data_IF_368600585029
#
_entry.id   IF_368600585029
#
_cell.length_a   1.000
_cell.length_b   1.000
_cell.length_c   1.000
_cell.angle_alpha   90.00
_cell.angle_beta   90.00
_cell.angle_gamma   90.00
#
_symmetry.space_group_name_H-M   'P 1'
#
loop_
_entity.id
_entity.type
_entity.pdbx_description
1 polymer ?
#
# COMPACT_ATOMS: atom_id res chain seq x y z
N UNK A 1 -16.46 -20.76 -9.45
CA UNK A 1 -15.79 -19.94 -10.01
C UNK A 1 -15.93 -18.60 -9.11
N UNK A 2 -14.73 -17.94 -8.69
CA UNK A 2 -14.45 -16.61 -8.43
C UNK A 2 -14.24 -16.11 -9.80
N UNK A 3 -15.62 -14.65 -10.18
CA UNK A 3 -15.35 -14.06 -11.49
C UNK A 3 -14.07 -12.98 -11.05
N UNK A 4 -13.62 -13.63 -12.07
CA UNK A 4 -12.38 -12.57 -12.58
C UNK A 4 -12.71 -10.94 -12.62
N UNK A 5 -12.56 -10.13 -11.94
CA UNK A 5 -13.73 -8.49 -11.43
C UNK A 5 -12.34 -8.15 -12.30
N UNK A 6 -13.09 -7.41 -13.15
CA UNK A 6 -11.25 -5.79 -13.72
C UNK A 6 -11.07 -4.95 -12.40
N UNK A 7 -9.93 -4.78 -12.18
CA UNK A 7 -9.51 -4.01 -10.94
C UNK A 7 -8.95 -2.97 -11.71
N UNK A 8 -9.25 -1.64 -11.37
CA UNK A 8 -8.37 -0.63 -11.60
C UNK A 8 -7.50 -0.21 -10.54
N UNK A 9 -6.24 0.36 -10.68
CA UNK A 9 -5.64 0.83 -9.60
C UNK A 9 -5.28 2.24 -10.54
N UNK A 10 -5.27 3.16 -9.65
CA UNK A 10 -4.29 4.40 -9.69
C UNK A 10 -3.67 4.98 -8.99
N UNK A 11 -2.56 5.28 -8.91
CA UNK A 11 -1.47 5.79 -8.35
C UNK A 11 -1.67 7.37 -8.62
N UNK A 12 -1.86 7.93 -7.12
CA UNK A 12 -2.04 9.90 -6.97
C UNK A 12 -0.69 9.99 -6.14
N UNK A 13 -0.69 11.19 -5.81
CA UNK A 13 -0.08 11.73 -4.83
C UNK A 13 -0.08 10.98 -3.32
N UNK A 14 0.52 10.59 -3.23
CA UNK A 14 0.39 9.59 -1.54
C UNK A 14 -0.64 8.44 -0.83
N UNK A 15 -0.99 8.05 -2.25
CA UNK A 15 -2.26 7.61 -1.98
C UNK A 15 -2.57 6.54 -3.05
N UNK A 16 -2.81 5.20 -2.98
CA UNK A 16 -2.82 4.46 -4.18
C UNK A 16 -4.45 4.18 -4.03
N UNK A 17 -5.32 4.26 -5.14
CA UNK A 17 -6.50 3.92 -5.41
C UNK A 17 -7.28 2.41 -6.07
N UNK A 18 -7.44 1.43 -5.57
CA UNK A 18 -8.33 0.40 -6.19
C UNK A 18 -10.07 0.05 -6.36
N UNK A 19 -10.13 -0.09 -7.28
CA UNK A 19 -11.00 -0.22 -7.81
C UNK A 19 -12.13 -1.28 -8.56
N UNK A 20 -12.68 -1.93 -8.04
CA UNK A 20 -13.35 -3.00 -8.66
C UNK A 20 -14.51 -2.57 -9.18
N UNK A 21 -14.67 -3.67 -10.73
CA UNK A 21 -15.73 -3.41 -11.15
C UNK A 21 -17.06 -4.13 -10.68
N UNK A 22 -18.03 -3.56 -10.80
CA UNK A 22 -19.05 -4.11 -9.94
C UNK A 22 -19.28 -3.23 -8.66
N UNK A 23 -17.91 -3.40 -8.01
CA UNK A 23 -18.47 -2.41 -6.78
C UNK A 23 -18.61 -1.12 -6.56
N UNK A 24 -19.36 -0.53 -5.69
CA UNK A 24 -19.50 0.55 -5.47
C UNK A 24 -18.79 1.73 -5.09
N UNK A 25 -17.57 0.58 -3.81
CA UNK A 25 -16.91 1.50 -3.47
C UNK A 25 -15.38 1.58 -4.06
N UNK A 26 -14.61 2.33 -3.74
CA UNK A 26 -13.21 1.97 -4.00
C UNK A 26 -12.45 2.13 -2.61
N UNK A 27 -10.99 1.73 -2.90
CA UNK A 27 -10.67 1.67 -1.82
C UNK A 27 -9.08 2.34 -1.42
N UNK A 28 -9.17 2.97 -0.57
CA UNK A 28 -8.01 3.90 -0.96
C UNK A 28 -6.91 3.83 0.22
N UNK A 29 -5.50 3.77 -0.03
CA UNK A 29 -4.39 2.73 0.93
C UNK A 29 -3.45 4.33 0.73
N UNK A 30 -2.69 4.52 1.70
CA UNK A 30 -1.67 5.62 1.97
C UNK A 30 -0.59 5.12 1.57
N UNK A 31 0.51 5.74 0.83
CA UNK A 31 1.56 5.29 0.32
C UNK A 31 2.51 5.37 1.62
N UNK A 32 2.87 4.46 2.21
CA UNK A 32 4.22 4.53 3.05
C UNK A 32 5.17 5.00 2.80
N UNK A 33 5.67 4.52 1.58
CA UNK A 33 7.27 4.31 1.15
C UNK A 33 6.96 4.19 -0.14
N UNK A 34 8.11 4.33 -0.87
CA UNK A 34 8.82 3.77 -2.33
C UNK A 34 9.63 2.45 -2.07
N UNK A 35 9.61 1.56 -2.37
CA UNK A 35 11.26 0.74 -2.71
C UNK A 35 11.65 0.38 -4.08
N UNK A 36 12.84 0.36 -4.86
CA UNK A 36 13.25 -0.42 -5.82
C UNK A 36 13.64 -1.76 -5.17
N UNK A 37 13.37 -2.60 -6.11
CA UNK A 37 14.53 -3.77 -6.02
C UNK A 37 14.70 -4.61 -7.38
N UNK A 38 15.55 -5.02 -7.55
CA UNK A 38 15.71 -5.51 -8.99
C UNK A 38 15.24 -5.10 -10.38
N UNK A 39 14.81 -3.68 -10.29
CA UNK A 39 14.46 -2.80 -11.13
C UNK A 39 12.69 -2.88 -10.90
N UNK A 40 11.94 -3.47 -10.17
CA UNK A 40 10.68 -3.13 -9.52
C UNK A 40 9.90 -1.86 -8.80
N UNK A 41 9.38 -1.26 -9.28
CA UNK A 41 9.31 -0.17 -8.19
C UNK A 41 8.13 -1.25 -7.24
N UNK A 42 7.95 -0.83 -5.38
CA UNK A 42 7.31 -1.41 -4.65
C UNK A 42 6.79 -0.36 -4.17
N UNK A 43 5.34 -0.45 -4.24
CA UNK A 43 4.95 0.82 -2.76
C UNK A 43 4.26 0.05 -2.42
N UNK A 44 4.72 0.30 -0.72
CA UNK A 44 4.06 -0.22 0.93
C UNK A 44 3.18 0.82 1.03
N UNK A 45 2.07 0.16 1.30
CA UNK A 45 0.81 0.64 1.15
C UNK A 45 0.33 -0.02 3.15
N UNK A 46 -0.51 1.92 3.47
CA UNK A 46 -1.07 1.16 4.73
C UNK A 46 -1.69 0.21 5.29
N UNK A 47 -2.45 -0.33 4.19
CA UNK A 47 -3.08 -1.30 4.64
C UNK A 47 -3.55 -2.50 3.20
N UNK A 48 -4.22 -3.62 3.83
CA UNK A 48 -4.56 -4.60 2.52
C UNK A 48 -5.42 -4.16 1.49
N UNK A 49 -5.75 -3.94 0.16
CA UNK A 49 -6.11 -4.07 -1.21
C UNK A 49 -6.55 -4.78 -1.28
N UNK A 50 -6.35 -6.23 -0.90
CA UNK A 50 -6.72 -7.30 -1.86
C UNK A 50 -6.86 -8.43 -1.24
N UNK A 51 -7.83 -9.45 -1.67
CA UNK A 51 -8.58 -10.63 -0.59
C UNK A 51 -6.85 -11.57 -0.88
N UNK A 52 -7.07 -12.66 0.36
CA UNK A 52 -6.08 -14.04 0.28
C UNK A 52 -5.71 -14.48 -1.07
N UNK A 53 -6.67 -15.00 -1.80
CA UNK A 53 -6.61 -15.74 -3.32
C UNK A 53 -5.99 -14.63 -4.65
N UNK A 54 -6.39 -13.09 -4.76
CA UNK A 54 -5.74 -12.36 -5.55
C UNK A 54 -4.32 -12.17 -5.14
N UNK A 55 -4.10 -12.13 -6.61
CA UNK A 55 -2.48 -12.31 -6.36
C UNK A 55 -1.79 -11.17 -7.13
N UNK A 56 -2.62 -10.28 -8.19
CA UNK A 56 -2.36 -9.32 -9.10
C UNK A 56 -3.54 -8.50 -9.73
N UNK A 57 -3.29 -7.64 -9.50
CA UNK A 57 -4.18 -6.19 -10.38
C UNK A 57 -3.61 -5.27 -11.26
N UNK A 58 -3.87 -6.25 -12.78
CA UNK A 58 -3.37 -5.52 -13.94
C UNK A 58 -1.70 -5.61 -14.12
N UNK A 59 -1.03 -4.73 -14.04
CA UNK A 59 0.55 -5.21 -14.43
C UNK A 59 1.43 -4.99 -12.93
N UNK A 60 0.01 -4.80 -11.39
CA UNK A 60 0.68 -5.01 -10.34
C UNK A 60 0.55 -6.03 -9.56
N UNK A 61 1.86 -7.07 -9.38
CA UNK A 61 1.93 -8.12 -8.71
C UNK A 61 1.51 -7.64 -7.03
N UNK A 62 1.05 -8.28 -6.26
CA UNK A 62 0.24 -7.85 -5.14
C UNK A 62 1.12 -9.28 -4.36
N UNK A 63 1.64 -8.40 -2.90
CA UNK A 63 2.41 -9.37 -1.72
C UNK A 63 1.63 -8.92 -0.72
N UNK A 64 1.30 -9.83 0.56
CA UNK A 64 0.45 -9.34 1.57
C UNK A 64 1.09 -8.36 2.15
N UNK A 65 0.32 -6.91 2.42
CA UNK A 65 0.09 -6.02 3.39
C UNK A 65 0.85 -6.25 4.96
N UNK A 66 2.54 -6.54 5.17
CA UNK A 66 2.79 -6.69 6.31
C UNK A 66 3.77 -4.92 6.47
N UNK A 67 2.52 -4.28 7.09
CA UNK A 67 3.26 -3.27 7.64
C UNK A 67 2.92 -3.62 9.70
N UNK A 68 4.11 -4.30 9.92
CA UNK A 68 4.16 -4.23 11.55
C UNK A 68 5.27 -2.56 11.65
N UNK A 69 4.30 -2.03 12.50
CA UNK A 69 5.37 -0.62 12.92
C UNK A 69 6.09 -0.73 14.09
N UNK A 70 6.95 -0.48 14.29
CA UNK A 70 7.95 -0.57 15.73
C UNK A 70 8.72 0.88 16.09
N UNK A 71 8.10 1.50 16.64
CA UNK A 71 8.72 2.52 17.51
C UNK A 71 9.25 2.76 18.54
N UNK A 72 10.28 3.43 19.15
CA UNK A 72 11.21 3.81 20.43
C UNK A 72 10.44 5.11 20.73
N UNK A 73 10.49 5.66 21.75
CA UNK A 73 10.57 6.96 22.23
C UNK A 73 11.72 7.86 21.80
N UNK A 74 12.08 8.62 21.21
CA UNK A 74 13.53 9.58 21.32
C UNK A 74 13.31 10.16 22.67
N UNK A 75 14.35 10.18 23.69
CA UNK A 75 14.49 11.09 24.81
C UNK A 75 14.71 12.79 24.01
N UNK A 76 13.66 13.54 24.46
CA UNK A 76 14.08 15.00 24.12
C UNK A 76 15.23 15.56 23.88
N UNK A 77 15.31 15.84 23.15
CA UNK A 77 17.12 16.61 23.04
C UNK A 77 16.67 17.79 24.33
N UNK A 78 17.72 17.10 25.14
CA UNK A 78 18.05 18.35 26.59
C UNK A 78 19.40 18.67 25.55
N UNK A 79 19.14 20.43 25.13
CA UNK A 79 19.75 20.86 24.57
C UNK A 79 19.87 21.98 23.91
N UNK A 80 18.63 22.88 24.98
CA UNK A 80 18.59 24.57 24.56
C UNK A 80 18.59 25.13 25.67
N UNK A 81 19.56 24.91 26.60
CA UNK A 81 20.08 26.11 27.35
C UNK A 81 21.61 27.09 27.05
N UNK A 82 20.93 28.00 26.77
CA UNK A 82 22.01 29.06 26.29
C UNK A 82 21.00 30.58 26.22
#
# INVERSE_FOLDING_TARGET
MPKDSNVFVVVGEGVVTVKREGSNRAVLAKVLGKVQVDGVEVLCLDRLVHESHEQQFGEWTLAGAVTTLLSRSLSPVTGAAA
#
